data_IF_681976442239
#
_entry.id   IF_681976442239
#
_cell.length_a   1.000
_cell.length_b   1.000
_cell.length_c   1.000
_cell.angle_alpha   90.00
_cell.angle_beta   90.00
_cell.angle_gamma   90.00
#
_symmetry.space_group_name_H-M   'P 1'
#
loop_
_entity.id
_entity.type
_entity.pdbx_description
1 polymer ?
#
# COMPACT_ATOMS: atom_id res chain seq x y z
N UNK A 1 -2.49 -46.25 -17.84
CA UNK A 1 -2.63 -45.37 -17.05
C UNK A 1 -2.13 -43.81 -16.95
N UNK A 2 -2.82 -42.67 -17.49
CA UNK A 2 -2.79 -41.53 -17.64
C UNK A 2 -2.75 -40.42 -16.62
N UNK A 3 -1.67 -39.89 -15.64
CA UNK A 3 -1.40 -39.17 -14.87
C UNK A 3 -2.30 -38.15 -15.34
N UNK A 4 -3.43 -37.93 -14.64
CA UNK A 4 -3.68 -36.36 -14.88
C UNK A 4 -3.23 -35.67 -13.91
N UNK A 5 -2.30 -34.60 -14.40
CA UNK A 5 -1.86 -33.93 -13.40
C UNK A 5 -2.85 -32.68 -13.24
N UNK A 6 -3.46 -32.16 -12.48
CA UNK A 6 -4.25 -31.54 -12.08
C UNK A 6 -3.33 -29.76 -12.17
N UNK A 7 -4.25 -28.46 -12.92
CA UNK A 7 -3.67 -27.84 -13.19
C UNK A 7 -3.55 -27.11 -11.89
N UNK A 8 -2.52 -26.69 -11.52
CA UNK A 8 -2.02 -25.41 -10.32
C UNK A 8 -2.63 -24.00 -11.05
N UNK A 9 -3.54 -23.55 -10.54
CA UNK A 9 -3.93 -22.65 -11.42
C UNK A 9 -4.03 -21.58 -10.28
N UNK A 10 -2.18 -21.06 -10.59
CA UNK A 10 -2.19 -19.87 -9.85
C UNK A 10 -3.27 -18.53 -9.49
N UNK A 11 -3.85 -18.61 -8.93
CA UNK A 11 -4.92 -17.93 -9.00
C UNK A 11 -3.97 -16.66 -8.25
N UNK A 12 -3.95 -15.45 -9.35
CA UNK A 12 -3.51 -14.34 -8.62
C UNK A 12 -4.20 -13.13 -8.27
N UNK A 13 -5.30 -13.54 -8.51
CA UNK A 13 -6.24 -12.28 -7.90
C UNK A 13 -5.55 -11.94 -6.45
N UNK A 14 -4.86 -12.24 -5.54
CA UNK A 14 -4.32 -12.05 -4.65
C UNK A 14 -3.40 -10.70 -4.63
N UNK A 15 -2.45 -10.96 -5.66
CA UNK A 15 -1.19 -9.74 -5.93
C UNK A 15 -2.09 -8.75 -6.55
N UNK A 16 -3.37 -9.03 -7.32
CA UNK A 16 -3.77 -8.10 -8.47
C UNK A 16 -4.74 -7.06 -7.00
N UNK A 17 -4.84 -7.47 -5.85
CA UNK A 17 -5.71 -6.90 -4.88
C UNK A 17 -4.55 -5.89 -4.37
N UNK A 18 -3.76 -6.39 -3.83
CA UNK A 18 -2.50 -6.10 -3.23
C UNK A 18 -2.03 -4.92 -4.19
N UNK A 19 -1.80 -4.65 -5.47
CA UNK A 19 -1.46 -4.16 -6.46
C UNK A 19 -2.19 -2.92 -6.40
N UNK A 20 -3.25 -2.95 -6.78
CA UNK A 20 -4.87 -1.91 -6.58
C UNK A 20 -4.93 -1.07 -5.95
N UNK A 21 -4.55 -1.65 -4.47
CA UNK A 21 -4.60 -0.94 -3.26
C UNK A 21 -3.15 0.03 -3.16
N UNK A 22 -2.12 -0.43 -3.42
CA UNK A 22 -0.96 0.69 -3.21
C UNK A 22 -1.16 1.43 -4.19
N UNK A 23 -1.84 1.06 -6.15
CA UNK A 23 -1.45 2.31 -6.94
C UNK A 23 -2.29 3.22 -6.10
N UNK A 24 -3.70 2.77 -6.12
CA UNK A 24 -4.46 4.07 -5.27
C UNK A 24 -4.24 4.84 -4.13
N UNK A 25 -3.92 3.88 -3.37
CA UNK A 25 -3.22 5.28 -2.12
C UNK A 25 -2.43 6.24 -2.59
N UNK A 26 -1.28 5.52 -3.56
CA UNK A 26 -0.61 6.66 -3.78
C UNK A 26 -0.77 7.77 -4.88
N UNK A 27 -1.89 7.22 -5.84
CA UNK A 27 -2.47 8.38 -6.33
C UNK A 27 -3.77 9.23 -5.36
N UNK A 28 -4.22 8.87 -4.17
CA UNK A 28 -4.71 9.31 -3.71
C UNK A 28 -3.88 10.42 -2.68
N UNK A 29 -2.72 9.93 -2.67
CA UNK A 29 -2.10 10.83 -1.66
C UNK A 29 -1.18 12.26 -3.01
N UNK A 30 -1.08 12.08 -4.19
CA UNK A 30 -0.40 12.86 -4.69
C UNK A 30 -1.65 14.02 -5.08
N UNK A 31 -3.05 13.67 -4.78
CA UNK A 31 -4.19 14.21 -5.18
C UNK A 31 -4.34 15.29 -3.72
N UNK A 32 -3.91 15.03 -2.83
CA UNK A 32 -4.15 15.61 -1.71
C UNK A 32 -3.34 16.83 -1.90
N UNK A 33 -4.32 17.50 -1.16
CA UNK A 33 -3.80 19.40 -0.65
C UNK A 33 -2.57 18.93 -0.01
N UNK A 34 -1.50 19.54 -0.28
CA UNK A 34 -0.26 19.55 0.61
C UNK A 34 -0.21 21.09 0.96
N UNK A 35 -0.06 21.38 2.65
CA UNK A 35 0.18 22.55 3.13
C UNK A 35 1.89 22.86 2.32
N UNK A 36 2.94 22.13 2.46
CA UNK A 36 4.04 22.27 1.87
C UNK A 36 3.99 22.07 0.01
N UNK A 37 4.56 23.37 -0.65
CA UNK A 37 4.91 23.33 -1.81
C UNK A 37 6.06 22.19 -2.21
N UNK A 38 5.97 21.82 -3.47
CA UNK A 38 6.94 20.66 -3.81
C UNK A 38 7.59 19.70 -3.57
N UNK A 39 6.83 19.04 -2.67
CA UNK A 39 6.98 17.53 -2.39
C UNK A 39 7.03 16.20 -3.98
N UNK A 40 7.69 15.65 -3.80
CA UNK A 40 8.70 14.91 -4.61
C UNK A 40 7.67 13.33 -4.14
N UNK A 41 6.95 13.11 -4.79
CA UNK A 41 6.44 11.55 -4.77
C UNK A 41 6.74 10.60 -5.80
N UNK A 42 7.95 9.95 -5.28
CA UNK A 42 8.00 8.64 -5.69
C UNK A 42 7.55 6.77 -5.35
N UNK A 43 6.53 6.63 -6.40
CA UNK A 43 6.27 4.93 -6.15
C UNK A 43 7.21 4.24 -6.48
N UNK A 44 6.69 2.84 -5.77
CA UNK A 44 7.66 2.09 -5.72
C UNK A 44 9.15 2.31 -5.64
N UNK A 45 9.48 3.22 -4.59
CA UNK A 45 11.15 4.18 -4.23
C UNK A 45 11.00 2.84 -2.58
N UNK A 46 11.95 3.68 -1.56
CA UNK A 46 12.75 2.40 -0.48
C UNK A 46 11.08 1.64 -0.07
N UNK A 47 9.86 1.65 -0.52
CA UNK A 47 9.10 1.08 0.11
C UNK A 47 8.16 1.30 -1.30
N UNK A 48 6.59 0.96 -0.93
CA UNK A 48 5.50 1.20 -1.72
C UNK A 48 5.13 3.01 -2.32
N UNK A 49 6.03 3.93 -1.43
CA UNK A 49 6.14 5.23 -1.89
C UNK A 49 6.60 5.77 -1.01
N UNK A 50 7.47 6.53 -1.23
CA UNK A 50 7.98 7.52 -0.63
C UNK A 50 8.44 8.93 -1.28
N UNK A 51 8.29 10.04 -0.26
CA UNK A 51 7.85 11.41 -0.18
C UNK A 51 8.96 12.05 0.18
N UNK A 52 9.99 13.10 -0.69
CA UNK A 52 10.69 13.74 -0.60
C UNK A 52 10.89 15.25 -0.42
N UNK A 53 11.23 15.75 0.27
CA UNK A 53 11.29 17.60 0.06
C UNK A 53 11.96 17.84 -1.19
N UNK A 54 12.00 19.29 -1.43
CA UNK A 54 12.55 19.82 -2.00
C UNK A 54 14.39 19.70 -2.35
N UNK A 55 14.90 19.49 -1.31
CA UNK A 55 16.44 19.40 -1.11
C UNK A 55 16.51 18.04 -1.05
N UNK A 56 15.76 16.76 -2.03
CA UNK A 56 15.66 15.86 -2.43
C UNK A 56 16.65 14.58 -0.75
N UNK A 57 15.73 15.14 0.35
CA UNK A 57 15.82 14.59 1.84
C UNK A 57 14.38 14.11 1.52
N UNK A 58 14.60 12.92 2.42
CA UNK A 58 13.36 11.58 2.45
C UNK A 58 12.93 12.25 3.73
N UNK A 59 11.65 12.31 3.82
CA UNK A 59 10.80 13.23 4.99
C UNK A 59 9.67 11.82 5.27
N UNK A 60 8.74 11.16 3.95
CA UNK A 60 8.12 10.18 4.57
C UNK A 60 8.52 8.60 3.35
N UNK A 61 8.31 7.45 4.62
CA UNK A 61 8.31 5.90 3.74
C UNK A 61 6.51 5.67 3.87
N UNK A 62 6.44 4.92 3.24
CA UNK A 62 4.54 4.53 3.40
C UNK A 62 4.62 3.11 2.94
N UNK A 63 4.23 1.94 3.53
CA UNK A 63 3.94 0.65 3.13
C UNK A 63 2.74 0.46 3.14
N UNK A 64 1.69 0.40 2.10
CA UNK A 64 -0.02 -0.03 1.81
C UNK A 64 0.02 -1.96 2.06
N UNK A 65 -0.54 -2.28 2.99
CA UNK A 65 -0.77 -3.36 3.33
C UNK A 65 -2.59 -3.82 2.81
N UNK A 66 -2.82 -4.80 2.12
CA UNK A 66 -4.42 -5.14 2.55
C UNK A 66 -4.38 -6.23 3.15
N UNK A 67 -4.64 -5.85 4.28
CA UNK A 67 -5.02 -6.78 5.86
C UNK A 67 -6.60 -7.28 5.57
N UNK A 68 -7.12 -8.55 5.40
CA UNK A 68 -8.21 -9.72 5.21
C UNK A 68 -8.88 -9.13 7.05
N UNK A 69 -7.95 -8.89 7.47
CA UNK A 69 -8.52 -8.72 9.23
C UNK A 69 -8.47 -7.44 9.67
N UNK A 70 -9.37 -6.93 10.50
CA UNK A 70 -9.23 -5.86 11.49
C UNK A 70 -7.74 -5.92 12.19
N UNK A 71 -6.78 -4.86 12.01
CA UNK A 71 -5.14 -4.89 12.25
C UNK A 71 -5.77 -4.27 14.15
N UNK A 72 -5.44 -5.00 15.12
CA UNK A 72 -4.94 -4.87 16.45
C UNK A 72 -4.09 -3.72 16.77
N UNK A 73 -4.02 -3.06 17.79
CA UNK A 73 -3.06 -2.61 18.38
C UNK A 73 -1.66 -3.27 18.67
N UNK A 74 -1.77 -5.01 19.14
CA UNK A 74 -1.24 -5.67 18.83
C UNK A 74 -0.14 -6.02 17.57
N UNK A 75 -0.88 -5.83 16.46
CA UNK A 75 -0.48 -5.78 15.16
C UNK A 75 0.53 -4.42 14.51
N UNK A 76 0.57 -3.66 15.44
CA UNK A 76 1.27 -2.64 15.31
C UNK A 76 2.77 -2.60 16.02
N UNK A 77 2.86 -3.43 16.61
CA UNK A 77 3.77 -3.41 17.45
C UNK A 77 5.45 -3.00 16.46
N UNK A 78 6.02 -1.79 16.83
CA UNK A 78 6.33 -1.34 15.97
C UNK A 78 8.39 -2.14 16.26
N UNK A 79 9.02 -2.53 15.42
CA UNK A 79 9.91 -3.04 15.39
C UNK A 79 11.39 -1.88 15.58
N UNK A 80 11.08 -0.24 15.09
CA UNK A 80 11.81 0.50 15.04
C UNK A 80 11.09 1.71 15.65
N UNK A 81 11.83 2.36 17.03
CA UNK A 81 11.15 3.72 18.02
C UNK A 81 10.77 4.86 17.67
N UNK A 82 10.61 5.19 16.04
CA UNK A 82 10.11 6.05 15.64
C UNK A 82 9.06 5.71 14.30
N UNK A 83 8.45 4.84 14.65
CA UNK A 83 7.41 4.58 13.85
C UNK A 83 6.25 4.80 13.75
N UNK A 84 5.26 5.69 12.93
CA UNK A 84 3.99 5.87 13.02
C UNK A 84 3.14 5.36 11.80
N UNK A 85 1.85 4.98 12.15
CA UNK A 85 1.36 3.95 11.55
C UNK A 85 0.11 4.79 11.46
N UNK A 86 -0.24 5.55 10.06
CA UNK A 86 -1.28 6.47 9.80
C UNK A 86 -2.62 4.90 9.05
N UNK A 87 -4.11 5.00 9.72
CA UNK A 87 -5.06 4.45 9.53
C UNK A 87 -5.91 5.28 7.86
N UNK A 88 -5.67 4.58 6.79
CA UNK A 88 -6.14 4.88 5.28
C UNK A 88 -7.45 4.10 5.55
N UNK A 89 -8.47 3.96 5.79
CA UNK A 89 -9.50 2.90 5.19
C UNK A 89 -10.30 3.94 3.74
N UNK A 90 -9.53 3.13 2.84
CA UNK A 90 -10.04 3.72 1.23
C UNK A 90 -11.40 2.92 1.49
N UNK A 91 -12.66 3.35 1.00
CA UNK A 91 -13.65 2.89 0.90
C UNK A 91 -13.60 2.51 -0.67
N UNK A 92 -13.38 1.19 -1.23
CA UNK A 92 -13.97 0.27 -2.29
C UNK A 92 -15.07 0.45 -2.51
N UNK A 93 -16.03 1.21 -3.01
CA UNK A 93 -17.56 0.55 -2.96
C UNK A 93 -18.04 -0.56 -3.78
N UNK A 94 -18.36 -1.52 -3.33
CA UNK A 94 -18.48 -3.37 -4.18
C UNK A 94 -19.52 -3.15 -5.10
N UNK A 95 -18.92 -3.42 -6.20
CA UNK A 95 -20.05 -3.77 -7.33
C UNK A 95 -21.29 -4.43 -6.92
N UNK A 96 -22.01 -4.36 -7.07
CA UNK A 96 -23.45 -4.81 -6.47
C UNK A 96 -23.52 -5.94 -7.62
N UNK A 97 -24.61 -6.98 -6.51
CA UNK A 97 -24.30 -8.32 -7.55
C UNK A 97 -25.26 -8.70 -8.75
#
# INVERSE_FOLDING_TARGET
MIATSSPSRSDATPAYRGYRLQALYTLSRILEPHTTSNLVFQPEGAEDLAVFDETNRLIEIVQVKAYSKNLTLSSLSPQKIDSFSIESTIYSEACPP
#
